data_IF_316263583602
#
_entry.id   IF_316263583602
#
_cell.length_a   1.000
_cell.length_b   1.000
_cell.length_c   1.000
_cell.angle_alpha   90.00
_cell.angle_beta   90.00
_cell.angle_gamma   90.00
#
_symmetry.space_group_name_H-M   'P 1'
#
loop_
_entity.id
_entity.type
_entity.pdbx_description
1 polymer ?
#
# COMPACT_ATOMS: atom_id res chain seq x y z
N UNK A 1 -28.86 -16.79 -11.94
CA UNK A 1 -27.57 -16.36 -12.01
C UNK A 1 -28.20 -16.06 -10.81
N UNK A 2 -26.70 -16.54 -10.00
CA UNK A 2 -26.46 -16.37 -8.51
C UNK A 2 -26.00 -15.61 -7.97
N UNK A 3 -25.69 -14.83 -6.46
CA UNK A 3 -24.52 -13.95 -6.29
C UNK A 3 -23.99 -14.29 -4.86
N UNK A 4 -22.78 -14.56 -5.27
CA UNK A 4 -21.80 -14.93 -3.68
C UNK A 4 -21.57 -13.36 -3.17
N UNK A 5 -21.85 -13.33 -1.80
CA UNK A 5 -20.88 -12.77 -1.16
C UNK A 5 -19.64 -13.26 0.00
N UNK A 6 -18.72 -12.15 -0.23
CA UNK A 6 -17.31 -12.77 0.72
C UNK A 6 -17.09 -11.11 1.29
N UNK A 7 -17.35 -11.32 2.71
CA UNK A 7 -17.17 -10.41 3.63
C UNK A 7 -15.32 -10.21 3.58
N UNK A 8 -14.88 -8.73 3.92
CA UNK A 8 -13.47 -8.71 3.99
C UNK A 8 -13.53 -8.58 5.52
N UNK A 9 -12.59 -8.94 5.69
CA UNK A 9 -11.82 -8.69 7.58
C UNK A 9 -12.08 -7.43 7.97
N UNK A 10 -12.21 -7.34 9.01
CA UNK A 10 -11.83 -5.89 9.95
C UNK A 10 -10.88 -5.01 9.53
N UNK A 11 -9.62 -5.98 9.78
CA UNK A 11 -8.37 -5.46 9.23
C UNK A 11 -7.65 -6.26 8.27
N UNK A 12 -7.30 -5.87 6.67
CA UNK A 12 -6.89 -6.75 5.70
C UNK A 12 -5.29 -6.42 5.87
N UNK A 13 -4.80 -6.94 6.44
CA UNK A 13 -2.78 -7.15 5.94
C UNK A 13 -2.55 -8.17 5.51
N UNK A 14 -1.53 -8.96 5.23
CA UNK A 14 -1.03 -9.65 4.63
C UNK A 14 -1.54 -11.34 4.89
N UNK A 15 -2.01 -11.63 6.07
CA UNK A 15 -2.08 -13.00 6.30
C UNK A 15 -4.05 -13.19 6.24
N UNK A 16 -4.06 -12.24 6.93
CA UNK A 16 -6.00 -11.55 6.45
C UNK A 16 -6.41 -11.81 4.77
N UNK A 17 -5.60 -10.88 4.41
CA UNK A 17 -5.93 -11.39 2.75
C UNK A 17 -5.56 -12.55 1.80
N UNK A 18 -4.60 -13.75 2.81
CA UNK A 18 -4.38 -14.74 2.08
C UNK A 18 -5.40 -15.56 2.46
N UNK A 19 -6.39 -15.45 4.10
CA UNK A 19 -7.59 -16.30 3.76
C UNK A 19 -8.63 -15.61 3.08
N UNK A 20 -8.91 -14.38 2.87
CA UNK A 20 -9.34 -14.13 2.08
C UNK A 20 -9.29 -14.32 0.54
N UNK A 21 -8.69 -14.70 0.07
CA UNK A 21 -8.05 -14.95 -1.52
C UNK A 21 -8.66 -16.70 -1.38
N UNK A 22 -8.04 -17.31 -0.43
CA UNK A 22 -8.87 -18.86 -0.16
C UNK A 22 -10.44 -18.63 -0.17
N UNK A 23 -10.84 -17.87 0.24
CA UNK A 23 -12.38 -18.30 0.44
C UNK A 23 -13.24 -17.19 -1.01
N UNK A 24 -12.39 -16.24 -1.33
CA UNK A 24 -12.76 -15.96 -3.04
C UNK A 24 -12.61 -16.90 -4.44
N UNK A 25 -11.30 -17.76 -3.99
CA UNK A 25 -11.34 -18.69 -5.03
C UNK A 25 -12.21 -19.66 -4.89
N UNK A 26 -12.34 -20.48 -3.43
CA UNK A 26 -13.76 -21.42 -2.84
C UNK A 26 -14.98 -20.91 -3.53
N UNK A 27 -15.19 -19.90 -3.73
CA UNK A 27 -16.64 -18.91 -4.35
C UNK A 27 -16.45 -19.31 -5.60
N UNK A 28 -15.38 -18.79 -6.05
CA UNK A 28 -14.96 -18.75 -7.59
C UNK A 28 -15.17 -19.94 -8.90
N UNK A 29 -14.70 -21.37 -7.83
CA UNK A 29 -15.11 -22.68 -8.04
C UNK A 29 -16.17 -22.86 -8.07
N UNK A 30 -17.27 -22.50 -7.52
CA UNK A 30 -18.48 -23.23 -7.18
C UNK A 30 -19.52 -22.15 -8.01
N UNK A 31 -19.27 -21.11 -8.51
CA UNK A 31 -19.99 -20.31 -9.70
C UNK A 31 -19.85 -20.54 -11.38
N UNK A 32 -20.64 -20.35 -11.30
CA UNK A 32 -21.07 -20.94 -12.92
C UNK A 32 -20.76 -19.59 -13.86
N UNK A 33 -20.50 -19.25 -15.13
CA UNK A 33 -20.07 -18.27 -16.26
C UNK A 33 -21.90 -17.36 -16.20
N UNK A 34 -21.51 -16.25 -16.19
CA UNK A 34 -22.68 -15.31 -15.74
C UNK A 34 -23.55 -15.07 -14.27
N UNK A 35 -22.36 -15.79 -13.40
CA UNK A 35 -22.88 -15.58 -11.54
C UNK A 35 -22.12 -14.02 -11.15
N UNK A 36 -22.51 -13.71 -10.43
CA UNK A 36 -22.51 -12.53 -9.51
C UNK A 36 -21.54 -12.67 -8.49
N UNK A 37 -20.24 -12.09 -8.10
CA UNK A 37 -19.17 -12.48 -7.24
C UNK A 37 -19.16 -11.18 -6.30
N UNK A 38 -19.62 -10.64 -5.29
CA UNK A 38 -19.51 -9.38 -4.49
C UNK A 38 -18.37 -9.62 -3.51
N UNK A 39 -16.85 -8.70 -3.58
CA UNK A 39 -16.36 -8.72 -2.23
C UNK A 39 -16.53 -7.15 -1.41
N UNK A 40 -17.56 -7.72 -0.27
CA UNK A 40 -17.85 -6.70 0.51
C UNK A 40 -16.62 -6.24 1.52
N UNK A 41 -16.25 -4.73 1.11
CA UNK A 41 -15.09 -4.37 2.20
C UNK A 41 -16.29 -2.99 2.91
N UNK A 42 -17.51 -2.66 3.40
CA UNK A 42 -18.25 -2.46 4.29
C UNK A 42 -17.65 -2.71 5.70
N UNK A 43 -17.25 -3.29 6.33
CA UNK A 43 -16.81 -3.52 7.69
C UNK A 43 -15.22 -3.45 7.73
N UNK A 44 -14.53 -2.71 6.80
CA UNK A 44 -12.74 -3.04 6.63
C UNK A 44 -12.84 -1.58 7.22
N UNK A 45 -11.50 -1.34 8.37
CA UNK A 45 -11.23 -0.50 8.92
C UNK A 45 -9.57 -0.10 8.58
N UNK A 46 -9.24 -1.08 8.11
CA UNK A 46 -7.73 -0.93 7.23
C UNK A 46 -7.03 -1.68 6.16
N UNK A 47 -6.66 -1.44 5.71
CA UNK A 47 -6.04 -1.60 4.51
C UNK A 47 -4.59 -1.45 3.81
N UNK A 48 -4.15 -2.58 3.36
CA UNK A 48 -2.83 -2.46 3.15
C UNK A 48 -2.39 -2.90 1.37
N UNK A 49 -1.34 -2.65 0.71
CA UNK A 49 -1.06 -2.82 -0.73
C UNK A 49 -1.76 -4.04 -1.43
N UNK A 50 -1.54 -5.21 -0.18
CA UNK A 50 -1.75 -6.30 -0.88
C UNK A 50 -3.60 -6.83 -0.94
N UNK A 51 -4.20 -5.75 0.00
CA UNK A 51 -5.62 -5.69 -0.83
C UNK A 51 -5.70 -5.57 -1.43
N UNK A 52 -5.11 -4.42 -2.17
CA UNK A 52 -5.08 -3.60 -3.25
C UNK A 52 -5.08 -4.85 -4.94
N UNK A 53 -3.71 -5.08 -4.19
CA UNK A 53 -3.17 -6.58 -5.36
C UNK A 53 -4.02 -7.55 -5.02
N UNK A 54 -4.74 -8.29 -4.18
CA UNK A 54 -6.21 -9.15 -3.78
C UNK A 54 -7.20 -8.30 -5.24
N UNK A 55 -7.48 -7.33 -4.82
CA UNK A 55 -9.12 -6.94 -5.72
C UNK A 55 -8.66 -6.59 -7.27
N UNK A 56 -7.51 -6.67 -7.64
CA UNK A 56 -7.06 -6.76 -8.98
C UNK A 56 -6.81 -7.94 -9.42
N UNK A 57 -6.20 -8.94 -9.30
CA UNK A 57 -6.73 -10.05 -9.08
C UNK A 57 -7.63 -10.60 -9.27
N UNK A 58 -8.41 -10.28 -7.97
CA UNK A 58 -10.03 -10.83 -8.21
C UNK A 58 -10.57 -10.75 -9.35
N UNK A 59 -10.57 -9.17 -9.86
CA UNK A 59 -11.71 -9.11 -10.99
C UNK A 59 -10.71 -9.47 -12.57
N UNK A 60 -9.53 -9.37 -12.42
CA UNK A 60 -9.01 -10.26 -13.54
C UNK A 60 -9.12 -11.64 -13.30
N UNK A 61 -9.35 -12.17 -12.70
CA UNK A 61 -9.90 -14.03 -12.37
C UNK A 61 -11.31 -13.92 -12.73
N UNK A 62 -12.25 -13.33 -12.44
CA UNK A 62 -13.48 -13.37 -12.36
C UNK A 62 -13.64 -12.85 -14.27
N UNK A 63 -13.00 -12.32 -15.12
CA UNK A 63 -12.70 -11.78 -16.38
C UNK A 63 -13.18 -13.35 -16.85
N UNK A 64 -11.72 -13.48 -16.42
CA UNK A 64 -11.03 -15.16 -17.33
C UNK A 64 -12.26 -15.89 -16.71
N UNK A 65 -13.06 -15.96 -15.80
CA UNK A 65 -14.07 -17.16 -15.76
C UNK A 65 -14.99 -16.86 -16.30
N UNK A 66 -15.49 -15.72 -17.04
CA UNK A 66 -16.75 -15.06 -16.90
C UNK A 66 -17.88 -14.80 -16.24
N UNK A 67 -17.29 -14.17 -14.77
CA UNK A 67 -18.20 -13.82 -13.61
C UNK A 67 -17.65 -12.48 -14.11
N UNK A 68 -19.11 -12.01 -12.77
CA UNK A 68 -19.22 -11.02 -13.02
C UNK A 68 -18.75 -10.50 -11.06
N UNK A 69 -16.97 -9.66 -10.98
CA UNK A 69 -16.51 -9.31 -10.16
C UNK A 69 -17.22 -7.98 -9.51
N UNK A 70 -18.03 -7.72 -8.94
CA UNK A 70 -18.43 -6.59 -8.09
C UNK A 70 -17.67 -6.42 -6.74
N UNK A 71 -17.06 -4.68 -6.48
CA UNK A 71 -16.83 -4.52 -4.88
C UNK A 71 -17.47 -3.57 -4.33
N UNK A 72 -17.95 -3.84 -3.01
CA UNK A 72 -19.10 -3.25 -2.19
C UNK A 72 -18.43 -2.81 -1.54
N UNK A 73 -18.71 -1.78 -0.68
CA UNK A 73 -18.62 -0.64 0.60
C UNK A 73 -17.05 -0.04 -0.30
N UNK A 74 -16.77 0.07 -1.43
CA UNK A 74 -15.47 0.90 -1.62
C UNK A 74 -15.30 2.70 -1.55
N UNK A 75 -14.84 2.93 -0.40
CA UNK A 75 -14.61 4.38 -0.66
C UNK A 75 -13.43 4.89 -1.03
N UNK A 76 -13.46 6.46 -0.92
CA UNK A 76 -12.57 6.89 -1.46
C UNK A 76 -10.72 6.79 -0.89
N UNK A 77 -11.02 6.14 0.29
CA UNK A 77 -9.89 5.64 0.71
C UNK A 77 -9.78 4.40 0.76
N UNK A 78 -10.30 3.62 0.48
CA UNK A 78 -10.81 2.00 0.16
C UNK A 78 -10.39 1.59 -1.46
N UNK A 79 -9.77 2.64 -1.93
CA UNK A 79 -9.61 2.58 -3.52
C UNK A 79 -8.54 2.33 -3.99
N UNK A 80 -8.72 1.17 -4.83
CA UNK A 80 -7.40 0.18 -4.95
C UNK A 80 -5.99 1.59 -5.86
N UNK A 81 -6.50 3.00 -6.04
CA UNK A 81 -5.44 4.31 -6.23
C UNK A 81 -4.74 4.44 -4.93
N UNK A 82 -6.10 4.97 -3.89
CA UNK A 82 -5.59 5.27 -2.04
C UNK A 82 -4.72 3.84 -1.93
N UNK A 83 -5.00 2.83 -1.60
CA UNK A 83 -4.14 1.47 -1.25
C UNK A 83 -2.79 2.02 -1.80
N UNK A 84 -2.89 1.68 -3.11
CA UNK A 84 -1.46 1.54 -3.66
C UNK A 84 -0.84 2.78 -3.53
N UNK A 85 -1.60 4.26 -3.78
CA UNK A 85 -0.84 5.12 -3.08
C UNK A 85 0.11 5.51 -1.93
N UNK A 86 0.03 4.95 -0.89
CA UNK A 86 1.10 4.49 0.04
C UNK A 86 2.82 4.74 -0.32
N UNK A 87 2.62 4.30 -1.36
CA UNK A 87 3.71 4.13 -2.09
C UNK A 87 4.67 5.34 -2.57
N UNK A 88 3.84 5.85 -3.29
CA UNK A 88 3.79 7.97 -3.96
C UNK A 88 3.52 8.79 -2.97
N UNK A 89 2.51 9.03 -2.47
CA UNK A 89 2.61 9.57 -1.73
C UNK A 89 2.38 9.85 -0.31
N UNK A 90 2.39 9.27 0.78
CA UNK A 90 1.96 9.59 2.56
C UNK A 90 2.80 10.42 2.81
N UNK A 91 1.85 11.68 3.31
CA UNK A 91 2.81 12.96 3.43
C UNK A 91 3.38 12.34 5.52
N UNK A 92 3.00 11.16 5.94
CA UNK A 92 3.33 10.37 7.31
C UNK A 92 4.63 9.87 6.83
N UNK A 93 5.15 9.25 5.66
CA UNK A 93 6.25 8.96 4.91
C UNK A 93 7.69 10.08 4.74
N UNK A 94 6.82 10.84 4.18
CA UNK A 94 7.48 12.08 4.12
C UNK A 94 8.68 13.06 5.11
N UNK A 95 8.25 12.69 6.32
CA UNK A 95 8.57 13.07 7.24
C UNK A 95 10.56 12.24 7.73
N UNK A 96 10.64 11.40 6.59
CA UNK A 96 11.98 11.57 6.16
C UNK A 96 11.90 11.47 4.42
N UNK A 97 11.45 12.07 4.10
CA UNK A 97 11.57 12.25 2.49
C UNK A 97 12.61 13.57 2.69
N UNK A 98 13.50 13.55 1.58
CA UNK A 98 14.29 14.73 1.16
C UNK A 98 15.93 14.94 2.14
N UNK A 99 16.49 13.61 2.33
CA UNK A 99 17.95 14.02 1.93
C UNK A 99 18.16 12.90 0.64
N UNK A 100 17.77 14.04 -0.70
CA UNK A 100 18.43 13.48 -1.42
C UNK A 100 19.90 13.51 -1.58
N UNK A 101 20.68 11.86 -2.02
CA UNK A 101 21.85 11.66 -1.83
C UNK A 101 21.96 12.00 -3.63
N UNK A 102 22.62 12.96 -3.95
CA UNK A 102 23.03 13.38 -5.93
C UNK A 102 24.03 11.95 -5.14
N UNK A 103 24.04 11.46 -6.41
CA UNK A 103 24.37 10.22 -7.24
C UNK A 103 26.12 10.56 -7.09
N UNK A 104 26.58 10.03 -6.52
CA UNK A 104 28.82 9.46 -6.66
C UNK A 104 28.72 9.73 -7.80
N UNK A 105 29.54 10.67 -8.78
CA UNK A 105 29.67 10.38 -10.00
C UNK A 105 30.61 11.54 -10.36
N UNK A 106 31.96 11.90 -10.22
CA UNK A 106 32.45 13.12 -10.87
C UNK A 106 32.45 14.29 -10.55
N UNK A 107 33.54 15.05 -9.63
CA UNK A 107 33.62 16.29 -9.25
C UNK A 107 34.61 16.20 -8.21
N UNK A 108 35.84 16.23 -7.87
CA UNK A 108 37.07 16.57 -7.20
C UNK A 108 36.56 17.85 -6.07
N UNK A 109 36.50 17.70 -5.04
CA UNK A 109 35.92 19.28 -4.34
C UNK A 109 37.49 19.87 -3.84
N UNK A 110 37.40 20.79 -4.72
CA UNK A 110 38.67 21.86 -4.80
C UNK A 110 38.70 22.25 -3.42
N UNK A 111 40.09 22.50 -2.65
CA UNK A 111 40.07 23.02 -1.59
C UNK A 111 39.71 24.22 -1.65
N UNK A 112 38.85 24.65 -0.46
CA UNK A 112 38.94 26.32 0.08
C UNK A 112 37.57 26.33 1.40
N UNK A 113 38.13 25.60 2.61
CA UNK A 113 38.08 26.61 3.71
C UNK A 113 37.78 25.79 4.89
N UNK A 114 38.90 26.06 5.69
CA UNK A 114 39.27 25.37 7.07
C UNK A 114 38.03 25.16 7.75
N UNK A 115 37.73 24.36 8.58
CA UNK A 115 37.58 24.66 10.14
C UNK A 115 39.13 24.90 10.61
N UNK A 116 38.86 25.30 11.44
CA UNK A 116 39.99 26.16 12.48
C UNK A 116 39.22 25.54 14.03
N UNK A 117 40.41 24.48 14.18
CA UNK A 117 40.24 23.71 15.56
C UNK A 117 41.20 25.12 16.74
N UNK A 118 39.98 24.73 17.92
CA UNK A 118 40.18 24.95 19.01
C UNK A 118 41.88 25.48 19.62
N UNK A 119 41.30 26.13 21.33
CA UNK A 119 42.08 26.47 22.73
C UNK A 119 42.05 27.95 22.71
N UNK A 120 42.01 28.41 24.04
CA UNK A 120 41.96 28.34 25.31
C UNK A 120 40.82 28.70 25.98
N UNK A 121 40.38 28.27 27.54
CA UNK A 121 40.28 28.44 28.90
C UNK A 121 39.69 29.61 29.32
N UNK A 122 38.73 29.74 30.06
CA UNK A 122 38.01 30.63 31.15
C UNK A 122 38.29 31.29 31.77
N UNK A 123 38.04 32.56 32.21
CA UNK A 123 38.15 32.92 33.99
C UNK A 123 38.77 34.26 33.64
N UNK A 124 37.89 35.82 34.31
CA UNK A 124 37.25 35.90 35.37
C UNK A 124 38.18 36.62 36.02
N UNK A 125 37.26 38.34 35.93
CA UNK A 125 37.60 38.91 36.94
C UNK A 125 38.55 39.30 38.32
N UNK A 126 38.89 40.33 37.70
CA UNK A 126 38.71 41.29 39.13
C UNK A 126 39.55 42.83 39.12
#
# INVERSE_FOLDING_TARGET
MAEFSVLAPREAGVTAVSALRLSLLAVMDKAGPGDSIVLDLGKLASADSALAQLIIAFRLEARLRQLKGLIQGETSRLSVSALLGCDMVCEACTYYGFMAMPNSGSGVPDDKTRPRDVSMTKETKA
#
